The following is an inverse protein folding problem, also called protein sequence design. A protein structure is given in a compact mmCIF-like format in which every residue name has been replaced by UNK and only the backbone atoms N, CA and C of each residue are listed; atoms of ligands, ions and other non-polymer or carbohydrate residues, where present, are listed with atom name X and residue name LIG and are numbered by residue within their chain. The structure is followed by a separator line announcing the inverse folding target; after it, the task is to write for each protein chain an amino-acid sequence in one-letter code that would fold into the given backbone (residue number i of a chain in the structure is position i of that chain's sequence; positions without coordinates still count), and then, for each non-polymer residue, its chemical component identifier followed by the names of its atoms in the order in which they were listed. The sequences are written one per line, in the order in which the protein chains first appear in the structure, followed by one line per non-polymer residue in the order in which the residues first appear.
data_IF_273223094889
#
_entry.id   IF_273223094889
#
_cell.length_a   1.000
_cell.length_b   1.000
_cell.length_c   1.000
_cell.angle_alpha   90.00
_cell.angle_beta   90.00
_cell.angle_gamma   90.00
#
_symmetry.space_group_name_H-M   'P 1'
#
loop_
_entity.id
_entity.type
_entity.pdbx_description
1 polymer ?
#
# COMPACT_ATOMS: atom_id res chain seq x y z
N UNK A 1 -1.86 -46.02 47.29
CA UNK A 1 -2.46 -44.11 47.31
C UNK A 1 -1.34 -43.35 46.43
N UNK A 2 -1.90 -42.76 45.26
CA UNK A 2 -1.32 -41.68 44.46
C UNK A 2 0.03 -41.01 44.42
N UNK A 3 0.81 -41.64 43.31
CA UNK A 3 1.81 -40.69 42.78
C UNK A 3 1.36 -39.40 41.83
N UNK A 4 1.56 -38.88 42.37
CA UNK A 4 1.47 -37.42 41.25
C UNK A 4 1.95 -37.53 40.24
N UNK A 5 2.11 -37.38 39.09
CA UNK A 5 2.32 -36.99 37.88
C UNK A 5 2.30 -35.84 37.31
N UNK A 6 3.56 -35.10 37.53
CA UNK A 6 3.76 -33.66 37.42
C UNK A 6 3.89 -33.60 35.86
N UNK A 7 2.72 -33.43 35.24
CA UNK A 7 2.68 -33.28 34.09
C UNK A 7 3.40 -31.39 33.57
N UNK A 8 4.36 -31.54 33.11
CA UNK A 8 5.11 -30.37 32.50
C UNK A 8 4.63 -29.66 31.30
N UNK A 9 3.95 -29.46 31.22
CA UNK A 9 3.44 -28.41 30.00
C UNK A 9 3.31 -27.47 29.90
N UNK A 10 5.02 -26.87 30.23
CA UNK A 10 5.21 -25.28 30.10
C UNK A 10 5.05 -25.25 28.51
N UNK A 11 3.64 -24.91 28.23
CA UNK A 11 3.08 -24.13 26.90
C UNK A 11 4.47 -23.15 26.53
N UNK A 12 5.20 -23.40 25.72
CA UNK A 12 5.59 -22.78 24.99
C UNK A 12 4.49 -22.29 23.72
N UNK A 13 3.83 -21.31 24.08
CA UNK A 13 3.13 -20.19 23.44
C UNK A 13 4.05 -19.03 22.50
N UNK A 14 4.77 -20.01 21.31
CA UNK A 14 5.52 -19.32 20.36
C UNK A 14 4.63 -17.91 20.27
N UNK A 15 4.82 -17.12 20.61
CA UNK A 15 4.45 -15.46 20.05
C UNK A 15 4.60 -15.35 19.05
N UNK A 16 3.80 -16.26 17.64
CA UNK A 16 4.11 -15.17 16.20
C UNK A 16 3.03 -14.32 16.46
N UNK A 17 4.28 -13.19 16.80
CA UNK A 17 4.02 -11.77 16.16
C UNK A 17 3.93 -11.69 15.07
N UNK A 18 3.08 -12.42 14.36
CA UNK A 18 3.04 -11.78 12.56
C UNK A 18 2.66 -10.03 12.78
N UNK A 19 3.65 -9.38 12.46
CA UNK A 19 3.32 -7.74 12.71
C UNK A 19 2.53 -7.81 11.74
N UNK A 20 0.77 -7.31 11.82
CA UNK A 20 -0.12 -6.75 11.24
C UNK A 20 0.16 -6.26 10.41
N UNK A 21 1.27 -5.52 10.30
CA UNK A 21 1.21 -4.56 9.41
C UNK A 21 2.59 -4.37 8.50
N UNK A 22 2.39 -5.72 7.95
CA UNK A 22 3.23 -6.84 6.93
C UNK A 22 1.96 -7.18 6.33
N UNK A 23 2.09 -7.44 4.61
CA UNK A 23 0.96 -8.15 4.26
C UNK A 23 1.17 -8.97 3.09
N UNK A 24 0.50 -9.36 2.32
CA UNK A 24 1.17 -10.14 0.68
C UNK A 24 0.03 -9.29 -0.44
N UNK A 25 0.79 -8.82 -1.30
CA UNK A 25 -0.22 -8.52 -2.22
C UNK A 25 0.41 -9.52 -3.31
N UNK A 26 -0.74 -10.29 -4.46
CA UNK A 26 -0.54 -11.05 -5.24
C UNK A 26 -0.21 -9.82 -6.45
N UNK A 27 0.72 -10.03 -7.11
CA UNK A 27 1.24 -8.90 -8.39
C UNK A 27 1.90 -9.82 -9.53
N UNK A 28 1.24 -9.94 -10.53
CA UNK A 28 1.64 -10.61 -11.31
C UNK A 28 2.45 -12.04 -11.71
N UNK A 29 1.11 -13.04 -10.75
CA UNK A 29 0.73 -14.23 -10.16
C UNK A 29 2.22 -14.77 -8.96
N UNK A 30 3.07 -13.21 -8.61
CA UNK A 30 3.79 -13.32 -7.52
C UNK A 30 3.12 -12.79 -6.19
N UNK A 31 3.52 -13.39 -5.13
CA UNK A 31 3.13 -13.01 -3.69
C UNK A 31 4.43 -12.07 -3.57
N UNK A 32 3.70 -10.57 -3.20
CA UNK A 32 4.80 -9.45 -3.05
C UNK A 32 4.80 -9.09 -2.00
N UNK A 33 5.79 -9.18 -0.50
CA UNK A 33 5.42 -8.99 0.65
C UNK A 33 5.65 -7.27 0.80
N UNK A 34 4.66 -6.82 1.34
CA UNK A 34 4.22 -4.71 1.52
C UNK A 34 4.23 -4.72 2.90
N UNK A 35 4.24 -3.40 3.06
CA UNK A 35 4.26 -3.08 4.43
C UNK A 35 3.46 -1.95 4.48
N UNK A 36 2.26 -1.24 5.44
CA UNK A 36 1.49 -0.10 5.48
C UNK A 36 2.36 0.71 6.86
N UNK A 37 3.45 -0.60 7.41
CA UNK A 37 3.79 0.45 8.70
C UNK A 37 5.18 1.60 8.36
N UNK A 38 4.83 2.72 8.09
CA UNK A 38 6.06 3.77 7.47
C UNK A 38 5.65 4.97 8.28
N UNK A 39 6.65 5.94 8.15
CA UNK A 39 6.86 7.14 9.05
C UNK A 39 5.24 8.12 8.30
N UNK A 40 4.55 9.05 9.25
CA UNK A 40 4.04 9.89 9.20
C UNK A 40 3.38 10.29 8.34
N UNK A 41 4.93 10.98 8.04
CA UNK A 41 5.16 11.80 6.36
C UNK A 41 4.20 11.21 5.24
N UNK A 42 3.92 9.55 5.55
CA UNK A 42 3.71 9.20 4.39
C UNK A 42 2.09 9.46 4.02
N UNK A 43 1.32 9.07 5.51
CA UNK A 43 -0.01 9.03 5.46
C UNK A 43 -0.96 10.30 5.53
N UNK A 44 -2.03 9.91 4.38
CA UNK A 44 -2.65 11.57 3.97
C UNK A 44 -3.19 11.31 3.12
N UNK A 45 -3.45 12.45 2.43
CA UNK A 45 -3.96 12.66 1.21
C UNK A 45 -3.00 13.47 -0.18
N UNK A 46 -2.66 13.20 -1.12
CA UNK A 46 -2.40 13.36 -1.90
C UNK A 46 -2.93 13.58 -3.54
N UNK A 47 -3.11 15.04 -3.89
CA UNK A 47 -4.08 15.60 -4.62
C UNK A 47 -3.60 16.01 -6.16
N UNK A 48 -4.06 15.76 -7.11
CA UNK A 48 -3.43 16.70 -8.48
C UNK A 48 -4.30 18.08 -8.76
N UNK A 49 -4.01 18.89 -9.18
CA UNK A 49 -4.53 19.75 -9.89
C UNK A 49 -6.28 19.95 -10.20
N UNK A 50 -6.60 18.43 -10.34
CA UNK A 50 -8.23 18.79 -10.86
C UNK A 50 -8.73 17.76 -9.57
N UNK A 51 -9.58 16.87 -9.76
CA UNK A 51 -10.51 15.81 -8.64
C UNK A 51 -10.16 14.64 -8.51
N UNK A 52 -8.92 14.40 -9.20
CA UNK A 52 -7.29 13.42 -8.76
C UNK A 52 -6.83 12.87 -7.12
N UNK A 53 -7.30 11.82 -6.59
CA UNK A 53 -6.55 12.02 -5.67
C UNK A 53 -6.07 10.56 -5.02
N UNK A 54 -5.19 10.21 -4.22
CA UNK A 54 -4.44 9.33 -3.27
C UNK A 54 -5.05 9.51 -1.99
N UNK A 55 -5.86 8.65 -1.19
CA UNK A 55 -5.86 8.60 -0.02
C UNK A 55 -5.13 7.85 0.29
N UNK A 56 -4.20 7.77 1.42
CA UNK A 56 -3.65 6.66 2.19
C UNK A 56 -3.46 6.72 3.93
N UNK A 57 -4.18 5.42 4.18
CA UNK A 57 -4.94 5.54 5.79
C UNK A 57 -3.76 4.43 6.34
N UNK A 58 -3.20 4.96 7.69
CA UNK A 58 -2.32 4.38 8.89
C UNK A 58 -2.41 2.86 9.12
N UNK A 59 -4.26 2.31 8.59
CA UNK A 59 -4.37 0.87 9.12
C UNK A 59 -4.34 -0.13 7.45
N UNK A 60 -3.41 0.57 6.73
CA UNK A 60 -3.16 0.03 5.41
C UNK A 60 -4.71 -0.24 4.45
N UNK A 61 -5.44 0.63 4.42
CA UNK A 61 -6.72 0.75 3.74
C UNK A 61 -5.97 2.50 3.09
N UNK A 62 -6.92 2.52 1.78
CA UNK A 62 -7.51 3.89 1.51
C UNK A 62 -8.25 3.94 0.29
N UNK A 63 -8.02 5.17 -0.65
CA UNK A 63 -9.20 5.41 -1.31
C UNK A 63 -8.35 5.80 -2.91
N UNK A 64 -8.91 5.67 -4.10
CA UNK A 64 -8.11 6.20 -5.17
C UNK A 64 -8.58 6.52 -6.70
N UNK A 65 -8.81 7.26 -6.72
CA UNK A 65 -9.63 8.62 -7.44
C UNK A 65 -8.91 9.00 -8.93
N UNK A 66 -8.95 8.85 -10.08
CA UNK A 66 -8.19 9.19 -10.97
C UNK A 66 -8.81 10.80 -11.52
N UNK A 67 -7.81 11.06 -12.08
CA UNK A 67 -7.85 12.62 -12.69
C UNK A 67 -8.91 12.09 -14.09
N UNK A 68 -8.81 11.32 -14.41
CA UNK A 68 -8.83 10.98 -16.25
C UNK A 68 -9.22 9.57 -16.01
N UNK A 69 -10.67 9.09 -15.98
CA UNK A 69 -10.61 7.19 -15.47
C UNK A 69 -10.89 7.46 -17.36
N UNK A 70 -10.20 6.84 -17.82
CA UNK A 70 -9.88 6.83 -19.64
C UNK A 70 -11.01 6.10 -20.16
N UNK A 71 -10.88 4.89 -20.62
CA UNK A 71 -12.11 4.02 -21.78
C UNK A 71 -11.88 2.86 -20.61
N UNK A 72 -12.95 3.12 -19.86
CA UNK A 72 -13.25 1.93 -19.21
C UNK A 72 -14.58 1.52 -19.87
N UNK A 73 -14.90 -0.37 -19.86
CA UNK A 73 -15.77 -1.11 -20.87
C UNK A 73 -16.85 -0.10 -20.00
N UNK A 74 -17.99 -0.48 -20.26
CA UNK A 74 -19.39 -0.29 -19.76
C UNK A 74 -20.13 -0.78 -18.40
N UNK A 75 -19.76 -1.79 -18.34
CA UNK A 75 -19.13 -2.84 -16.78
C UNK A 75 -18.50 -2.08 -15.72
N UNK A 76 -17.57 -1.73 -16.27
CA UNK A 76 -16.90 -1.03 -14.92
C UNK A 76 -17.17 0.21 -14.51
N UNK A 77 -17.62 0.14 -13.36
CA UNK A 77 -17.96 1.27 -11.94
C UNK A 77 -17.15 2.39 -11.89
N UNK A 78 -18.03 3.54 -12.80
CA UNK A 78 -16.70 4.77 -12.28
C UNK A 78 -16.40 5.07 -11.17
N UNK A 79 -15.93 5.80 -10.68
CA UNK A 79 -15.45 6.29 -9.08
C UNK A 79 -14.14 6.00 -8.47
N UNK A 80 -14.65 5.94 -7.52
CA UNK A 80 -13.17 6.03 -6.55
C UNK A 80 -12.99 4.21 -6.33
N UNK A 81 -12.11 4.42 -5.77
CA UNK A 81 -11.39 2.79 -5.82
C UNK A 81 -10.95 2.86 -4.36
N UNK A 82 -11.99 2.35 -3.34
CA UNK A 82 -11.47 1.39 -2.34
C UNK A 82 -10.32 0.72 -2.30
N UNK A 83 -9.14 0.71 -1.60
CA UNK A 83 -7.93 -0.05 -1.70
C UNK A 83 -7.22 -0.80 -0.54
N UNK A 84 -6.48 -1.45 -0.67
CA UNK A 84 -5.41 -1.77 0.59
C UNK A 84 -4.15 -1.65 -0.01
N UNK A 85 -3.40 -0.72 0.97
CA UNK A 85 -1.54 -1.09 0.01
C UNK A 85 -1.21 -0.80 0.73
N UNK A 86 0.72 -1.36 0.40
CA UNK A 86 1.52 -1.12 1.40
C UNK A 86 2.77 -1.00 0.21
N UNK A 87 3.81 -0.55 1.09
CA UNK A 87 5.21 -0.76 0.41
C UNK A 87 6.32 -1.79 0.33
N UNK A 88 6.88 -1.81 -0.80
CA UNK A 88 7.54 -3.07 -1.32
C UNK A 88 8.59 -3.65 -0.03
N UNK A 89 8.74 -4.59 0.47
CA UNK A 89 9.77 -5.27 1.24
C UNK A 89 10.35 -5.91 0.79
N UNK A 90 11.78 -5.68 1.24
CA UNK A 90 13.06 -7.36 0.31
C UNK A 90 13.06 -8.01 1.51
N UNK A 91 13.93 -8.76 1.18
CA UNK A 91 13.82 -9.64 1.65
C UNK A 91 14.60 -10.18 3.59
N UNK A 92 15.17 -8.87 3.91
CA UNK A 92 15.31 -8.28 4.97
C UNK A 92 13.97 -7.61 5.79
N UNK A 93 13.57 -7.64 4.90
CA UNK A 93 11.87 -7.10 5.79
C UNK A 93 11.99 -5.45 5.68
N UNK A 94 13.11 -4.44 4.67
CA UNK A 94 13.68 -3.39 4.83
C UNK A 94 12.53 -2.97 3.62
N UNK A 95 12.25 -1.74 3.44
CA UNK A 95 11.37 -0.72 2.56
C UNK A 95 12.31 -0.86 0.92
N UNK A 96 11.65 -1.27 0.17
CA UNK A 96 12.75 -1.11 -1.00
C UNK A 96 12.26 0.37 -1.43
N UNK A 97 13.19 1.22 -1.88
CA UNK A 97 13.55 2.27 -2.07
C UNK A 97 14.70 2.46 -3.26
N UNK A 98 14.52 3.24 -4.12
CA UNK A 98 15.17 3.50 -5.29
C UNK A 98 16.19 5.20 -4.78
N UNK A 99 17.39 5.16 -4.93
CA UNK A 99 17.91 6.63 -5.32
C UNK A 99 17.72 7.38 -7.09
N UNK A 100 17.40 8.47 -7.01
CA UNK A 100 17.26 9.22 -8.22
C UNK A 100 17.97 10.52 -8.54
N UNK A 101 17.88 11.11 -9.38
CA UNK A 101 17.92 12.78 -9.47
C UNK A 101 17.59 13.26 -8.72
N UNK A 102 16.29 13.23 -8.44
CA UNK A 102 15.45 14.07 -8.06
C UNK A 102 15.01 13.69 -6.64
N UNK A 103 15.58 12.45 -6.15
CA UNK A 103 15.17 12.14 -4.50
C UNK A 103 15.16 10.59 -4.53
N UNK A 104 13.83 10.44 -3.78
CA UNK A 104 13.99 8.70 -3.48
C UNK A 104 12.28 8.21 -4.43
N UNK A 105 12.66 6.86 -4.55
CA UNK A 105 11.52 6.38 -4.94
C UNK A 105 10.77 5.30 -4.42
N UNK A 106 9.81 5.00 -3.79
CA UNK A 106 9.28 3.60 -3.00
C UNK A 106 7.93 3.18 -3.95
N UNK A 107 8.26 2.11 -4.24
CA UNK A 107 7.48 1.48 -4.83
C UNK A 107 6.50 0.83 -3.86
N UNK A 108 4.92 1.26 -4.28
CA UNK A 108 3.63 1.04 -3.48
C UNK A 108 2.76 0.21 -4.55
N UNK A 109 2.54 -0.97 -3.56
CA UNK A 109 1.29 -1.41 -4.33
C UNK A 109 -0.02 -1.30 -3.61
N UNK A 110 -0.94 -1.17 -4.65
CA UNK A 110 -2.51 -0.84 -3.99
C UNK A 110 -3.56 -2.13 -4.60
N UNK A 111 -3.83 -2.52 -3.85
CA UNK A 111 -5.04 -3.56 -4.47
C UNK A 111 -6.57 -3.36 -3.91
N UNK A 112 -7.31 -3.04 -5.62
CA UNK A 112 -8.96 -2.74 -5.08
C UNK A 112 -9.52 -3.65 -4.38
N UNK A 113 -10.01 -3.32 -3.54
CA UNK A 113 -11.44 -3.96 -2.33
C UNK A 113 -12.67 -4.39 -3.01
N UNK A 114 -12.99 -3.72 -3.92
CA UNK A 114 -14.18 -3.09 -4.70
C UNK A 114 -14.73 -3.97 -5.93
N UNK A 115 -15.72 -3.46 -6.36
CA UNK A 115 -15.96 -4.01 -7.62
C UNK A 115 -15.52 -3.15 -8.73
N UNK A 116 -14.60 -1.91 -8.57
CA UNK A 116 -14.30 -0.74 -9.49
C UNK A 116 -12.79 -1.04 -9.04
N UNK A 117 -11.87 -1.45 -10.44
CA UNK A 117 -10.52 -1.83 -9.96
C UNK A 117 -9.40 -0.92 -11.03
N UNK A 118 -8.48 -0.82 -10.92
CA UNK A 118 -7.35 0.18 -11.49
C UNK A 118 -7.43 -0.25 -13.00
N UNK A 119 -7.41 0.91 -13.93
CA UNK A 119 -7.20 1.09 -15.34
C UNK A 119 -8.19 0.82 -15.97
N UNK A 120 -9.74 1.40 -15.57
CA UNK A 120 -10.83 0.79 -16.26
C UNK A 120 -11.03 -0.28 -16.19
N UNK A 121 -10.90 -0.76 -14.76
CA UNK A 121 -11.23 -1.99 -14.39
C UNK A 121 -10.50 -3.24 -15.26
N UNK A 122 -9.19 -3.25 -15.79
CA UNK A 122 -8.27 -4.27 -15.81
C UNK A 122 -7.47 -4.57 -15.22
N UNK A 123 -7.30 -4.16 -14.06
CA UNK A 123 -6.03 -4.73 -13.32
C UNK A 123 -6.88 -4.53 -11.54
N UNK A 124 -7.00 -5.46 -10.94
CA UNK A 124 -7.03 -5.62 -9.74
C UNK A 124 -6.38 -4.89 -8.32
N UNK A 125 -4.73 -4.98 -9.22
CA UNK A 125 -3.61 -4.49 -8.26
C UNK A 125 -2.94 -3.09 -9.05
N UNK A 126 -2.39 -2.44 -8.67
CA UNK A 126 -1.38 -1.71 -9.21
C UNK A 126 -0.20 -0.91 -8.51
N UNK A 127 0.75 -1.32 -9.44
CA UNK A 127 2.65 -1.05 -8.69
C UNK A 127 2.20 0.86 -8.88
N UNK A 128 2.72 1.15 -8.58
CA UNK A 128 2.97 2.72 -8.59
C UNK A 128 4.15 3.31 -7.72
N UNK A 129 4.65 4.59 -7.85
CA UNK A 129 5.84 5.34 -6.85
C UNK A 129 5.40 6.15 -6.10
N UNK A 130 5.53 6.54 -4.67
CA UNK A 130 5.60 7.66 -3.72
C UNK A 130 7.13 8.33 -4.01
N UNK A 131 7.32 9.69 -4.55
CA UNK A 131 8.09 10.22 -4.26
C UNK A 131 8.78 11.33 -3.68
N UNK A 132 9.74 10.66 -2.87
CA UNK A 132 10.37 12.19 -2.00
C UNK A 132 11.76 12.47 -2.71
N UNK A 133 11.08 13.90 -2.79
CA UNK A 133 12.68 14.95 -3.71
C UNK A 133 13.38 15.41 -2.57
N UNK A 134 13.98 16.14 -3.16
CA UNK A 134 15.62 16.34 -2.28
C UNK A 134 15.19 17.62 -1.98
N UNK A 135 14.28 18.33 -2.10
CA UNK A 135 13.43 19.28 -1.34
C UNK A 135 12.86 19.01 0.14
N UNK A 136 12.02 17.79 0.91
CA UNK A 136 11.39 17.38 1.39
C UNK A 136 9.88 17.21 0.73
N UNK A 137 9.02 17.31 -0.24
CA UNK A 137 8.22 17.08 -0.85
C UNK A 137 8.17 15.70 -1.38
N UNK A 138 6.52 15.00 -1.08
CA UNK A 138 6.32 13.48 -1.29
C UNK A 138 4.95 14.12 -2.30
N UNK A 139 5.23 13.00 -3.52
CA UNK A 139 4.27 12.94 -4.54
C UNK A 139 4.23 11.96 -5.50
N UNK A 140 3.39 11.35 -6.31
CA UNK A 140 2.96 10.66 -6.72
C UNK A 140 2.94 10.26 -8.05
N UNK A 141 4.59 9.08 -8.79
CA UNK A 141 4.65 9.43 -9.87
C UNK A 141 3.47 8.92 -11.29
N UNK A 142 2.52 8.29 -11.05
CA UNK A 142 1.62 7.96 -11.73
C UNK A 142 0.69 9.15 -12.65
N UNK A 143 0.65 10.13 -11.70
CA UNK A 143 -0.86 10.96 -11.75
C UNK A 143 -0.53 12.73 -11.91
N UNK A 144 0.71 13.20 -12.47
CA UNK A 144 1.15 14.34 -13.00
C UNK A 144 0.73 15.13 -12.40
N UNK A 145 1.91 15.31 -11.02
CA UNK A 145 2.09 15.88 -9.61
C UNK A 145 1.33 15.98 -9.09
N UNK A 146 0.67 14.96 -8.84
CA UNK A 146 0.03 14.96 -6.93
C UNK A 146 0.99 15.29 -6.23
N UNK A 147 0.59 16.30 -5.30
CA UNK A 147 1.44 16.64 -4.05
C UNK A 147 0.65 16.47 -2.94
N UNK A 148 1.69 15.78 -1.66
CA UNK A 148 0.68 15.97 -0.43
C UNK A 148 0.03 17.29 0.09
N UNK A 149 -1.02 17.34 0.47
CA UNK A 149 -1.87 17.96 0.99
C UNK A 149 -2.08 17.90 2.42
N UNK A 150 -1.43 19.23 3.29
CA UNK A 150 -1.53 19.39 4.50
C UNK A 150 -3.01 19.27 4.87
N UNK A 151 -3.32 18.45 5.92
CA UNK A 151 -3.94 18.41 6.32
C UNK A 151 -3.39 19.08 8.06
#
# INVERSE_FOLDING_TARGET
MKTLIFLFISLTAIFSNSNEKIREIEYNGTAVKTTFEVPQEFYGKYAGRKSGYLQINEDGSGVYNYDIFGFAPTSCKKGAIDMEWGFLLNENNEIVKFEREYGLSYPVLMKSTGATQFQGCRTPVMLDFILVKKNGSITISSSDDWEKVME
#
